data_IF_971617730960
#
_entry.id   IF_971617730960
#
_cell.length_a   1.000
_cell.length_b   1.000
_cell.length_c   1.000
_cell.angle_alpha   90.00
_cell.angle_beta   90.00
_cell.angle_gamma   90.00
#
_symmetry.space_group_name_H-M   'P 1'
#
loop_
_entity.id
_entity.type
_entity.pdbx_description
1 polymer ?
#
# COMPACT_ATOMS: atom_id res chain seq x y z
N UNK A 1 6.71 -12.17 0.36
CA UNK A 1 6.62 -12.94 0.66
C UNK A 1 5.46 -13.93 0.77
N UNK A 2 5.06 -15.07 0.92
CA UNK A 2 4.04 -16.07 1.26
C UNK A 2 4.13 -17.12 2.78
N UNK A 3 3.50 -17.33 2.43
CA UNK A 3 2.75 -18.68 3.66
C UNK A 3 4.03 -19.66 2.69
N UNK A 4 4.16 -20.85 3.76
CA UNK A 4 5.61 -21.82 2.69
C UNK A 4 4.60 -22.75 1.95
N UNK A 5 3.68 -23.17 2.58
CA UNK A 5 3.22 -24.41 2.11
C UNK A 5 2.24 -23.93 0.57
N UNK A 6 2.18 -22.39 0.97
CA UNK A 6 0.63 -21.87 -0.05
C UNK A 6 1.13 -21.19 -1.03
N UNK A 7 1.07 -21.12 -2.42
CA UNK A 7 1.59 -19.87 -3.27
C UNK A 7 1.19 -18.69 -2.80
N UNK A 8 1.26 -17.53 -3.32
CA UNK A 8 0.69 -16.32 -3.18
C UNK A 8 -0.54 -16.86 -4.12
N UNK A 9 -2.32 -16.14 -4.14
CA UNK A 9 -2.85 -15.92 -5.33
C UNK A 9 -3.06 -15.09 -6.31
N UNK A 10 -1.94 -13.99 -6.39
CA UNK A 10 -1.24 -13.38 -7.34
C UNK A 10 -1.15 -14.12 -8.38
N UNK A 11 -1.80 -13.78 -10.38
CA UNK A 11 -0.58 -14.35 -10.96
C UNK A 11 0.20 -12.98 -11.10
N UNK A 12 1.61 -13.26 -11.44
CA UNK A 12 3.36 -12.96 -11.37
C UNK A 12 2.48 -11.83 -12.07
N UNK A 13 3.18 -10.52 -11.37
CA UNK A 13 3.22 -9.45 -11.74
C UNK A 13 4.19 -8.91 -12.85
N UNK A 14 3.40 -8.85 -14.27
CA UNK A 14 4.19 -9.08 -15.33
C UNK A 14 5.34 -7.60 -15.45
N UNK A 15 5.07 -6.55 -15.16
CA UNK A 15 5.03 -5.19 -15.01
C UNK A 15 6.72 -4.72 -14.67
N UNK A 16 6.92 -5.79 -13.41
CA UNK A 16 7.78 -5.47 -12.82
C UNK A 16 8.40 -7.04 -12.49
N UNK A 17 10.08 -7.05 -12.26
CA UNK A 17 10.69 -8.25 -12.09
C UNK A 17 10.57 -9.00 -10.74
N UNK A 18 9.58 -9.36 -10.55
CA UNK A 18 8.94 -9.77 -9.05
C UNK A 18 9.50 -11.38 -8.68
N UNK A 19 10.01 -11.38 -7.20
CA UNK A 19 10.46 -12.48 -6.81
C UNK A 19 9.65 -13.13 -6.07
N UNK A 20 9.30 -14.50 -5.69
CA UNK A 20 8.56 -14.76 -4.63
C UNK A 20 9.32 -15.37 -3.76
N UNK A 21 9.10 -15.57 -2.38
CA UNK A 21 9.86 -16.11 -1.46
C UNK A 21 8.80 -16.86 -0.62
N UNK A 22 9.32 -17.69 0.17
CA UNK A 22 8.78 -18.44 1.60
C UNK A 22 8.96 -17.67 2.47
N UNK A 23 7.58 -17.04 3.04
CA UNK A 23 8.28 -16.55 4.65
C UNK A 23 9.00 -17.17 5.43
N UNK A 24 10.20 -17.03 6.14
CA UNK A 24 10.79 -17.76 7.15
C UNK A 24 11.11 -17.04 8.44
N UNK A 25 10.49 -17.87 9.77
CA UNK A 25 10.58 -17.19 11.03
C UNK A 25 11.76 -16.41 11.53
N UNK A 26 13.13 -16.67 11.21
CA UNK A 26 13.77 -16.05 11.39
C UNK A 26 14.32 -14.06 10.58
N UNK A 27 13.30 -14.74 9.45
CA UNK A 27 13.66 -13.40 8.94
C UNK A 27 11.98 -12.46 8.79
N UNK A 28 11.34 -13.19 9.66
CA UNK A 28 10.15 -12.47 9.82
C UNK A 28 9.89 -11.17 10.45
N UNK A 29 10.70 -10.62 11.36
CA UNK A 29 10.93 -9.46 11.61
C UNK A 29 12.03 -8.35 10.53
N UNK A 30 12.31 -8.41 10.07
CA UNK A 30 13.56 -8.01 8.89
C UNK A 30 12.39 -7.67 7.75
N UNK A 31 11.59 -8.78 7.44
CA UNK A 31 10.51 -8.71 6.12
C UNK A 31 9.20 -7.39 6.75
N UNK A 32 8.73 -7.64 7.52
CA UNK A 32 8.14 -6.62 8.27
C UNK A 32 8.20 -5.33 8.37
N UNK A 33 9.99 -5.23 8.91
CA UNK A 33 10.34 -3.57 9.08
C UNK A 33 10.35 -2.91 6.97
N UNK A 34 10.90 -4.11 6.76
CA UNK A 34 11.40 -3.50 4.89
C UNK A 34 9.89 -3.05 4.85
N UNK A 35 8.52 -3.53 4.75
CA UNK A 35 7.47 -3.39 4.37
C UNK A 35 7.05 -2.19 4.81
N UNK A 36 7.60 -1.67 6.17
CA UNK A 36 7.50 0.15 6.41
C UNK A 36 8.62 1.20 6.31
N UNK A 37 9.81 0.22 5.47
CA UNK A 37 10.85 1.56 4.94
C UNK A 37 10.37 2.21 3.81
N UNK A 38 10.27 3.66 4.25
CA UNK A 38 9.34 4.70 2.89
C UNK A 38 11.13 4.72 2.54
N UNK A 39 11.42 5.19 1.10
CA UNK A 39 12.35 5.71 0.61
C UNK A 39 12.66 6.93 0.60
N UNK A 40 13.71 7.33 0.80
CA UNK A 40 14.38 8.88 1.72
C UNK A 40 14.32 8.73 2.67
N UNK A 41 13.01 8.36 3.82
CA UNK A 41 12.96 8.36 5.13
C UNK A 41 13.90 7.61 5.85
N UNK A 42 13.99 6.25 5.49
CA UNK A 42 14.56 5.33 6.32
C UNK A 42 15.38 4.54 5.15
N UNK A 43 16.14 3.95 6.19
CA UNK A 43 17.53 3.04 4.84
C UNK A 43 17.34 1.90 4.46
N UNK A 44 15.89 1.43 4.88
CA UNK A 44 15.78 -0.39 3.93
C UNK A 44 16.59 -1.21 5.01
N UNK A 45 16.16 -2.32 4.71
CA UNK A 45 16.90 -3.62 5.44
C UNK A 45 17.64 -4.29 4.21
N UNK A 46 18.81 -4.86 4.67
CA UNK A 46 20.05 -5.28 3.50
C UNK A 46 19.04 -7.18 3.88
N UNK A 47 19.70 -7.43 2.36
CA UNK A 47 19.32 -9.10 1.87
C UNK A 47 18.65 -9.86 2.47
N UNK A 48 17.17 -9.23 2.41
CA UNK A 48 16.38 -10.40 2.91
C UNK A 48 16.08 -11.35 2.15
N UNK A 49 15.89 -11.36 0.35
CA UNK A 49 15.52 -12.41 -0.16
C UNK A 49 16.33 -12.44 -1.85
N UNK A 50 17.39 -12.40 -1.08
CA UNK A 50 18.62 -11.87 -1.99
C UNK A 50 19.49 -11.03 -1.54
N UNK A 51 20.80 -10.58 -2.16
CA UNK A 51 21.32 -9.34 -1.98
C UNK A 51 20.85 -8.36 -2.60
N UNK A 52 20.74 -6.86 -1.72
CA UNK A 52 20.28 -6.09 -1.93
C UNK A 52 19.86 -5.20 -1.22
N UNK A 53 18.95 -3.95 -1.18
CA UNK A 53 18.04 -3.23 0.18
C UNK A 53 16.64 -3.15 0.02
N UNK A 54 16.12 -3.53 0.76
CA UNK A 54 14.64 -4.08 0.69
C UNK A 54 13.88 -2.58 1.34
N UNK A 55 13.00 -2.09 0.45
CA UNK A 55 12.08 -0.84 1.37
C UNK A 55 10.55 -1.02 0.42
N UNK A 56 9.89 -0.32 1.32
CA UNK A 56 8.32 -0.07 1.04
C UNK A 56 7.81 -0.78 -0.17
N UNK A 57 7.20 -1.51 -0.53
CA UNK A 57 6.39 -1.56 -2.41
C UNK A 57 5.99 -0.38 -2.71
N UNK A 58 5.53 0.42 -1.75
CA UNK A 58 4.23 1.40 -2.21
C UNK A 58 5.04 2.62 -2.84
N UNK A 59 6.62 2.38 -2.97
CA UNK A 59 7.01 3.36 -4.66
C UNK A 59 6.02 2.82 -5.49
N UNK A 60 6.12 1.52 -6.32
CA UNK A 60 5.68 1.34 -7.26
C UNK A 60 4.78 0.74 -7.55
N UNK A 61 3.86 0.62 -6.43
CA UNK A 61 2.46 -0.34 -6.16
C UNK A 61 1.72 0.02 -4.64
N UNK A 62 1.66 1.57 -4.52
CA UNK A 62 0.49 2.18 -3.52
C UNK A 62 -0.65 1.51 -3.89
N UNK A 63 -1.32 1.81 -4.72
CA UNK A 63 -2.44 1.60 -4.56
C UNK A 63 -3.30 0.30 -5.17
N UNK A 64 -2.29 -0.69 -5.02
CA UNK A 64 -2.86 -2.25 -5.49
C UNK A 64 -3.26 -1.89 -6.67
N UNK A 65 -2.87 -1.21 -7.67
CA UNK A 65 -2.46 -1.87 -9.50
C UNK A 65 -2.67 -3.07 -9.63
N UNK A 66 -2.84 -3.88 -9.08
CA UNK A 66 -2.90 -5.23 -9.53
C UNK A 66 -3.96 -5.87 -10.16
N UNK A 67 -3.56 -6.81 -11.17
CA UNK A 67 -4.83 -7.28 -12.03
C UNK A 67 -5.71 -8.79 -11.20
N UNK A 68 -6.54 -8.33 -9.62
CA UNK A 68 -6.93 -9.13 -9.13
C UNK A 68 -7.93 -9.41 -9.58
N UNK A 69 -8.12 -10.74 -10.39
CA UNK A 69 -9.31 -11.51 -10.96
C UNK A 69 -9.43 -12.57 -10.08
N UNK A 70 -11.05 -12.21 -9.42
CA UNK A 70 -11.26 -13.48 -8.41
C UNK A 70 -11.94 -14.59 -9.31
N UNK A 71 -11.89 -15.66 -9.03
CA UNK A 71 -12.50 -16.86 -9.97
C UNK A 71 -14.34 -16.75 -9.81
N UNK A 72 -14.79 -15.79 -8.38
CA UNK A 72 -15.94 -15.50 -8.31
C UNK A 72 -16.05 -14.23 -7.25
N UNK A 73 -17.26 -13.58 -7.52
CA UNK A 73 -18.00 -12.24 -7.11
C UNK A 73 -16.91 -10.74 -7.45
N UNK A 74 -16.58 -10.59 -6.34
CA UNK A 74 -15.54 -9.10 -6.36
C UNK A 74 -14.67 -8.98 -5.13
N UNK A 75 -13.54 -8.39 -5.62
CA UNK A 75 -12.89 -7.96 -4.24
C UNK A 75 -13.53 -6.33 -4.24
N UNK A 76 -13.44 -5.92 -2.44
CA UNK A 76 -13.58 -5.17 -1.99
C UNK A 76 -12.22 -4.71 -1.29
N UNK A 77 -12.41 -3.17 -1.90
CA UNK A 77 -11.34 -2.30 -1.47
C UNK A 77 -11.57 -1.23 -0.89
N UNK A 78 -11.29 -1.31 0.46
CA UNK A 78 -11.11 -0.03 1.36
C UNK A 78 -10.25 0.86 0.97
N UNK A 79 -10.77 2.28 0.43
CA UNK A 79 -9.72 3.18 0.31
C UNK A 79 -10.06 4.54 -0.02
N UNK A 80 -9.06 5.58 0.75
CA UNK A 80 -9.36 7.33 1.38
C UNK A 80 -9.86 7.98 0.06
N UNK A 81 -9.39 7.31 -1.45
CA UNK A 81 -9.78 8.26 -2.43
C UNK A 81 -10.69 7.02 -3.65
N UNK A 82 -11.72 7.98 -4.36
CA UNK A 82 -12.49 7.22 -5.56
C UNK A 82 -11.27 6.68 -6.85
N UNK A 83 -10.34 7.31 -6.53
CA UNK A 83 -9.02 7.49 -7.63
C UNK A 83 -7.72 6.76 -6.87
N UNK A 84 -7.70 5.51 -6.72
CA UNK A 84 -6.34 5.01 -6.13
C UNK A 84 -4.90 5.31 -7.26
N UNK A 85 -4.34 5.90 -6.50
CA UNK A 85 -2.67 6.58 -6.77
C UNK A 85 -1.91 5.17 -7.23
N UNK A 86 -1.36 4.70 -8.32
CA UNK A 86 -0.74 3.61 -8.37
C UNK A 86 0.76 3.44 -7.55
N UNK A 87 1.60 4.74 -7.51
CA UNK A 87 3.04 5.04 -6.91
C UNK A 87 2.40 6.07 -5.48
N UNK A 88 3.31 6.07 -4.63
CA UNK A 88 3.29 6.80 -3.93
C UNK A 88 3.84 8.22 -4.42
N UNK A 89 5.04 8.30 -5.16
CA UNK A 89 4.94 9.65 -5.39
C UNK A 89 3.96 10.08 -6.76
N UNK A 90 3.48 9.51 -7.31
CA UNK A 90 2.55 9.64 -8.21
C UNK A 90 0.99 10.58 -8.27
N UNK A 91 0.74 10.82 -6.51
CA UNK A 91 -0.17 11.29 -5.99
C UNK A 91 -0.44 13.27 -6.51
N UNK A 92 0.85 13.19 -6.55
CA UNK A 92 0.02 14.79 -7.41
C UNK A 92 0.28 14.51 -9.04
N UNK A 93 0.16 13.56 -10.06
CA UNK A 93 0.33 13.54 -11.02
C UNK A 93 -0.77 12.85 -11.84
N UNK A 94 -1.54 13.74 -11.80
CA UNK A 94 -3.04 13.83 -12.03
C UNK A 94 -3.14 13.02 -13.70
N UNK A 95 -2.15 12.71 -14.45
CA UNK A 95 -2.39 11.73 -15.69
C UNK A 95 -1.72 10.15 -15.14
N UNK A 96 -1.81 10.10 -13.94
CA UNK A 96 -0.82 8.42 -13.26
C UNK A 96 -2.21 7.91 -12.61
N UNK A 97 -3.02 7.47 -13.93
CA UNK A 97 -3.89 6.89 -13.25
C UNK A 97 -3.87 5.02 -13.19
N UNK A 98 -4.34 4.44 -12.24
CA UNK A 98 -4.42 3.08 -12.83
C UNK A 98 -5.61 2.35 -13.66
N UNK A 99 -4.60 1.30 -14.00
CA UNK A 99 -5.11 0.72 -14.99
C UNK A 99 -6.88 -0.25 -14.95
N UNK A 100 -7.43 0.25 -15.81
CA UNK A 100 -8.96 0.69 -15.62
C UNK A 100 -9.39 -1.22 -15.61
N UNK A 101 -8.61 -2.11 -16.28
CA UNK A 101 -8.80 -3.92 -16.33
C UNK A 101 -8.40 -4.27 -15.14
N UNK A 102 -7.08 -3.87 -14.26
CA UNK A 102 -7.21 -4.03 -12.89
C UNK A 102 -8.32 -4.19 -12.06
N UNK A 103 -9.16 -3.22 -12.09
CA UNK A 103 -10.65 -2.90 -11.19
C UNK A 103 -11.70 -3.47 -11.80
N UNK A 104 -11.76 -3.98 -13.03
CA UNK A 104 -12.96 -4.88 -13.48
C UNK A 104 -13.88 -5.49 -12.56
N UNK A 105 -13.56 -6.27 -11.93
CA UNK A 105 -14.22 -6.75 -10.49
C UNK A 105 -13.63 -6.32 -8.88
N UNK A 106 -13.29 -4.99 -8.74
CA UNK A 106 -12.99 -4.77 -7.65
C UNK A 106 -14.29 -3.59 -7.06
N UNK A 107 -15.07 -3.57 -6.33
CA UNK A 107 -15.59 -2.60 -5.47
C UNK A 107 -14.94 -1.71 -4.90
N UNK A 108 -14.82 -0.47 -5.01
CA UNK A 108 -13.76 0.81 -4.42
C UNK A 108 -14.98 0.85 -3.24
N UNK A 109 -14.78 1.08 -1.20
CA UNK A 109 -15.28 1.85 -1.07
C UNK A 109 -14.34 3.04 -0.19
N UNK A 110 -15.04 4.18 -0.44
CA UNK A 110 -14.63 5.56 0.13
C UNK A 110 -15.54 5.64 1.15
N UNK A 111 -14.61 7.15 2.04
CA UNK A 111 -16.03 7.80 2.99
C UNK A 111 -16.55 8.78 1.98
N UNK A 112 -17.68 8.60 2.99
CA UNK A 112 -18.43 9.63 1.75
C UNK A 112 -18.00 11.14 2.29
N UNK A 113 -17.89 12.35 1.77
CA UNK A 113 -17.76 13.53 1.76
C UNK A 113 -18.16 14.05 3.31
N UNK A 114 -19.71 14.26 3.26
CA UNK A 114 -20.18 14.21 4.97
C UNK A 114 -19.52 13.67 5.50
N UNK A 115 -19.24 12.64 5.54
CA UNK A 115 -18.39 11.74 6.95
C UNK A 115 -17.09 12.26 7.12
N UNK A 116 -16.21 12.61 6.12
CA UNK A 116 -15.05 13.19 6.07
C UNK A 116 -15.24 14.57 6.87
N UNK A 117 -16.06 15.19 7.05
CA UNK A 117 -16.30 16.54 6.96
C UNK A 117 -17.00 16.56 8.82
N UNK A 118 -16.94 15.81 9.29
CA UNK A 118 -17.20 15.20 10.90
C UNK A 118 -16.00 14.57 11.41
N UNK A 119 -14.95 14.42 10.86
CA UNK A 119 -13.97 14.45 11.36
C UNK A 119 -13.21 15.19 12.04
N UNK A 120 -12.43 14.94 13.41
CA UNK A 120 -11.40 16.40 13.35
C UNK A 120 -10.42 16.73 12.25
N UNK A 121 -10.51 18.19 12.48
CA UNK A 121 -9.83 19.07 11.13
C UNK A 121 -10.36 18.45 9.86
N UNK A 122 -12.25 17.82 9.95
CA UNK A 122 -12.48 17.59 8.25
C UNK A 122 -12.04 17.25 7.44
N UNK A 123 -10.61 16.24 8.11
CA UNK A 123 -10.11 15.46 6.66
C UNK A 123 -9.72 14.33 7.38
N UNK A 124 -8.85 13.18 6.40
CA UNK A 124 -8.87 12.26 7.00
C UNK A 124 -7.32 12.51 7.01
N UNK A 125 -6.58 12.31 8.76
CA UNK A 125 -5.51 11.81 8.83
C UNK A 125 -4.20 11.43 7.64
N UNK A 126 -3.37 12.17 7.75
CA UNK A 126 -2.39 12.20 6.78
C UNK A 126 -0.89 12.60 7.18
N UNK A 127 0.27 12.23 6.51
CA UNK A 127 2.00 12.34 7.14
C UNK A 127 1.75 13.75 7.47
N UNK A 128 1.23 14.75 7.10
CA UNK A 128 1.16 16.54 6.99
C UNK A 128 1.12 16.83 8.69
N UNK A 129 0.14 15.81 9.37
CA UNK A 129 -0.16 16.05 10.47
C UNK A 129 0.89 15.80 11.66
N UNK A 130 1.99 14.82 11.34
CA UNK A 130 3.05 14.84 12.04
C UNK A 130 3.82 16.28 12.13
N UNK A 131 3.95 16.99 11.51
CA UNK A 131 4.52 18.20 11.30
C UNK A 131 3.92 19.23 11.41
N UNK A 132 2.49 19.45 11.80
CA UNK A 132 1.74 20.70 11.64
C UNK A 132 0.75 20.50 13.21
N UNK A 133 0.78 19.43 13.78
CA UNK A 133 -0.10 19.01 15.07
C UNK A 133 1.23 18.48 16.11
N UNK A 134 0.59 18.87 17.44
CA UNK A 134 1.81 18.39 18.61
C UNK A 134 1.51 17.62 18.73
N UNK A 135 1.86 16.91 19.95
CA UNK A 135 1.22 15.14 20.80
C UNK A 135 0.20 15.47 20.83
N UNK A 136 -0.22 15.90 22.05
CA UNK A 136 -1.76 16.22 22.15
C UNK A 136 -2.88 16.53 21.36
N UNK A 137 -2.64 16.79 20.39
CA UNK A 137 -3.60 17.60 18.95
C UNK A 137 -3.89 15.93 18.12
N UNK A 138 -2.28 15.14 18.26
CA UNK A 138 -2.23 14.05 17.65
C UNK A 138 -3.38 13.03 18.34
N UNK A 139 -3.04 12.98 19.61
CA UNK A 139 -3.80 12.01 20.50
C UNK A 139 -5.48 11.82 20.18
N UNK A 140 -5.88 12.76 20.03
CA UNK A 140 -6.98 13.50 19.83
C UNK A 140 -7.92 12.78 18.41
N UNK A 141 -6.91 13.00 17.61
CA UNK A 141 -7.28 13.08 16.38
C UNK A 141 -6.64 11.57 15.50
N UNK A 142 -6.10 11.00 16.23
CA UNK A 142 -5.48 9.09 15.59
C UNK A 142 -6.17 8.07 16.77
#
# INVERSE_FOLDING_TARGET
MHHPQQPPPLESIKDLPSRYQALERNRLADSILSTGCIPVLTKGVKDIAGKGIYQDGGITDYGFDLPLKPKQGFVLYPNFSHTPAPGCFDKSLKWRTPKHDNYSRTIILVPKQTFVERLPHGKIPDRNDFVNLNDEERKVYW
#
